data_IF_107356258075
#
_entry.id   IF_107356258075
#
_cell.length_a   1.000
_cell.length_b   1.000
_cell.length_c   1.000
_cell.angle_alpha   90.00
_cell.angle_beta   90.00
_cell.angle_gamma   90.00
#
_symmetry.space_group_name_H-M   'P 1'
#
loop_
_entity.id
_entity.type
_entity.pdbx_description
1 polymer ?
#
# COMPACT_ATOMS: atom_id res chain seq x y z
N UNK A 1 -0.34 -4.37 7.64
CA UNK A 1 -0.66 -3.24 8.98
C UNK A 1 1.11 -3.36 9.44
N UNK A 2 1.52 -4.32 10.31
CA UNK A 2 2.63 -4.51 11.02
C UNK A 2 4.05 -4.65 10.25
N UNK A 3 4.11 -5.60 8.92
CA UNK A 3 5.23 -4.99 7.55
C UNK A 3 5.69 -3.92 7.36
N UNK A 4 4.63 -2.52 6.93
CA UNK A 4 4.79 -1.58 6.57
C UNK A 4 4.56 -0.45 7.36
N UNK A 5 4.53 -0.61 8.94
CA UNK A 5 5.16 0.00 10.36
C UNK A 5 6.69 0.01 10.18
N UNK A 6 7.15 -1.23 10.42
CA UNK A 6 8.10 -1.59 9.96
C UNK A 6 9.38 -0.86 9.19
N UNK A 7 8.79 -0.50 8.12
CA UNK A 7 9.91 0.02 6.83
C UNK A 7 9.19 1.77 7.27
N UNK A 8 9.06 2.30 7.97
CA UNK A 8 8.90 3.90 8.51
C UNK A 8 9.48 4.11 9.81
N UNK A 9 9.85 5.41 10.12
CA UNK A 9 10.68 5.35 11.48
C UNK A 9 9.21 6.12 12.35
N UNK A 10 8.70 5.56 13.55
CA UNK A 10 7.78 5.63 14.58
C UNK A 10 7.67 6.83 14.29
N UNK A 11 8.06 8.58 14.20
CA UNK A 11 7.61 9.79 14.11
C UNK A 11 6.79 9.81 12.78
N UNK A 12 7.02 9.21 11.79
CA UNK A 12 6.26 9.25 10.56
C UNK A 12 5.07 7.70 9.70
N UNK A 13 5.06 6.74 10.78
CA UNK A 13 4.58 5.84 10.61
C UNK A 13 3.18 5.95 9.88
N UNK A 14 2.62 6.75 10.62
CA UNK A 14 0.87 7.35 10.53
C UNK A 14 0.48 7.92 9.45
N UNK A 15 1.44 8.91 9.06
CA UNK A 15 1.04 9.26 7.71
C UNK A 15 1.59 8.64 6.40
N UNK A 16 2.87 7.59 6.45
CA UNK A 16 3.82 6.79 5.90
C UNK A 16 1.94 5.77 5.72
N UNK A 17 1.39 4.95 6.38
CA UNK A 17 0.44 4.42 6.40
C UNK A 17 -0.84 4.63 5.66
N UNK A 18 -1.15 5.94 6.16
CA UNK A 18 -2.32 6.33 5.42
C UNK A 18 -2.37 6.63 4.19
N UNK A 19 -1.37 7.32 3.50
CA UNK A 19 -1.47 7.47 2.18
C UNK A 19 -1.28 6.47 1.31
N UNK A 20 -0.81 5.16 1.26
CA UNK A 20 -0.92 3.68 0.68
C UNK A 20 -2.39 3.34 0.61
N UNK A 21 -2.48 3.64 2.08
CA UNK A 21 -4.39 2.97 2.91
C UNK A 21 -5.33 3.79 1.77
N UNK A 22 -5.45 5.18 1.34
CA UNK A 22 -6.40 5.73 0.92
C UNK A 22 -6.16 5.79 -0.95
N UNK A 23 -4.64 5.76 -1.14
CA UNK A 23 -4.59 5.55 -2.87
C UNK A 23 -4.92 4.08 -2.86
N UNK A 24 -4.29 3.09 -2.37
CA UNK A 24 -5.55 1.95 -2.41
C UNK A 24 -7.23 1.58 -2.38
N UNK A 25 -7.61 2.23 -1.52
CA UNK A 25 -9.02 2.39 -1.08
C UNK A 25 -9.61 2.76 -2.24
N UNK A 26 -9.11 4.32 -2.53
CA UNK A 26 -9.60 4.85 -4.02
C UNK A 26 -9.63 4.41 -5.15
N UNK A 27 -8.14 4.10 -5.55
CA UNK A 27 -7.97 3.19 -6.95
C UNK A 27 -8.12 1.96 -7.28
N UNK A 28 -7.48 1.25 -6.21
CA UNK A 28 -7.21 0.14 -6.42
C UNK A 28 -9.01 -0.75 -5.39
N UNK A 29 -9.87 -0.22 -4.94
CA UNK A 29 -10.73 -1.03 -4.50
C UNK A 29 -12.23 0.31 -5.28
N UNK A 30 -12.30 1.32 -5.10
CA UNK A 30 -13.49 2.18 -5.48
C UNK A 30 -13.92 2.18 -6.72
N UNK A 31 -12.82 1.93 -7.66
CA UNK A 31 -12.90 2.12 -8.76
C UNK A 31 -13.28 0.72 -9.21
N UNK A 32 -13.28 -0.41 -8.93
CA UNK A 32 -13.83 -2.05 -9.21
C UNK A 32 -15.10 -2.39 -9.33
N UNK A 33 -15.94 -1.64 -8.69
CA UNK A 33 -17.49 -1.35 -9.51
C UNK A 33 -17.79 -0.63 -10.05
N UNK A 34 -17.21 0.26 -10.85
CA UNK A 34 -18.07 1.02 -11.48
C UNK A 34 -17.09 0.26 -12.79
N UNK A 35 -15.73 -0.20 -12.99
CA UNK A 35 -15.37 -0.48 -14.12
C UNK A 35 -16.04 -2.45 -14.47
N UNK A 36 -15.98 -2.99 -13.29
CA UNK A 36 -16.65 -4.49 -13.78
C UNK A 36 -17.94 -4.12 -14.10
N UNK A 37 -18.76 -3.62 -13.29
CA UNK A 37 -20.33 -3.74 -13.87
C UNK A 37 -20.07 -2.58 -15.19
N UNK A 38 -19.54 -1.58 -15.62
CA UNK A 38 -19.35 -0.98 -16.64
C UNK A 38 -18.96 -2.13 -18.15
N UNK A 39 -17.80 -3.07 -17.80
CA UNK A 39 -17.48 -3.91 -18.86
C UNK A 39 -18.17 -5.06 -18.55
N UNK A 40 -19.05 -5.85 -17.36
CA UNK A 40 -20.23 -6.58 -17.98
C UNK A 40 -21.14 -6.04 -18.49
N UNK A 41 -21.90 -4.60 -18.50
CA UNK A 41 -22.76 -4.37 -19.54
C UNK A 41 -22.81 -4.30 -20.91
N UNK A 42 -21.38 -3.89 -21.17
CA UNK A 42 -20.90 -3.58 -22.47
C UNK A 42 -20.57 -5.51 -23.22
N UNK A 43 -20.59 -6.34 -22.10
CA UNK A 43 -20.04 -7.42 -22.88
C UNK A 43 -20.87 -8.76 -22.79
N UNK A 44 -21.84 -8.74 -21.17
CA UNK A 44 -22.45 -9.59 -21.27
C UNK A 44 -21.91 -10.69 -20.50
N UNK A 45 -20.54 -10.90 -20.61
CA UNK A 45 -19.80 -11.75 -20.15
C UNK A 45 -18.95 -11.54 -18.39
N UNK A 46 -18.92 -12.98 -17.72
CA UNK A 46 -18.34 -12.53 -16.54
C UNK A 46 -17.02 -12.19 -16.32
N UNK A 47 -16.28 -12.85 -17.01
CA UNK A 47 -14.92 -13.26 -17.37
C UNK A 47 -14.27 -12.06 -17.61
N UNK A 48 -14.99 -10.96 -18.48
CA UNK A 48 -13.94 -9.67 -18.95
C UNK A 48 -14.92 -8.46 -17.44
N UNK A 49 -15.93 -8.72 -16.56
CA UNK A 49 -16.20 -8.37 -15.42
C UNK A 49 -15.31 -8.42 -14.38
N UNK A 50 -14.17 -9.89 -14.34
CA UNK A 50 -13.89 -10.47 -13.18
C UNK A 50 -12.39 -9.92 -13.35
N UNK A 51 -11.88 -9.59 -14.57
CA UNK A 51 -10.40 -9.04 -15.50
C UNK A 51 -10.17 -8.12 -14.57
N UNK A 52 -10.84 -7.04 -14.27
CA UNK A 52 -10.41 -6.00 -13.61
C UNK A 52 -9.51 -6.39 -11.94
N UNK A 53 -10.22 -6.85 -10.94
CA UNK A 53 -10.60 -7.27 -9.83
C UNK A 53 -9.60 -8.28 -9.58
N UNK A 54 -9.35 -9.30 -10.63
CA UNK A 54 -8.35 -9.88 -10.08
C UNK A 54 -7.17 -9.61 -11.09
N UNK A 55 -6.93 -9.01 -12.00
CA UNK A 55 -5.59 -8.27 -12.56
C UNK A 55 -4.64 -7.16 -11.73
N UNK A 56 -5.75 -6.40 -11.12
CA UNK A 56 -5.04 -5.24 -10.33
C UNK A 56 -4.16 -6.04 -9.34
N UNK A 57 -4.98 -7.06 -8.13
CA UNK A 57 -4.05 -7.35 -7.05
C UNK A 57 -3.20 -8.30 -7.56
N UNK A 58 -3.47 -9.26 -8.72
CA UNK A 58 -2.18 -9.83 -9.09
C UNK A 58 -1.10 -8.80 -9.05
N UNK A 59 -1.16 -8.07 -10.05
CA UNK A 59 0.21 -6.97 -10.41
C UNK A 59 0.55 -6.27 -8.91
N UNK A 60 -0.07 -5.67 -8.33
CA UNK A 60 0.22 -4.99 -7.00
C UNK A 60 0.85 -6.52 -6.44
N UNK A 61 0.27 -7.85 -6.39
CA UNK A 61 1.66 -8.72 -5.61
C UNK A 61 2.98 -9.04 -5.90
N UNK A 62 2.74 -9.12 -7.93
CA UNK A 62 4.10 -9.07 -8.13
C UNK A 62 4.98 -7.97 -8.07
N UNK A 63 4.75 -6.53 -8.05
CA UNK A 63 5.18 -5.54 -8.30
C UNK A 63 5.84 -5.48 -6.21
N UNK A 64 4.92 -6.59 -5.63
CA UNK A 64 5.64 -6.75 -3.87
C UNK A 64 6.82 -7.49 -3.91
N UNK A 65 6.27 -8.44 -4.88
CA UNK A 65 7.49 -9.59 -4.84
C UNK A 65 8.74 -9.11 -5.07
N UNK A 66 8.62 -8.41 -6.18
CA UNK A 66 9.94 -7.83 -6.69
C UNK A 66 10.48 -6.80 -5.90
N UNK A 67 9.75 -6.07 -5.87
CA UNK A 67 10.28 -4.36 -5.30
C UNK A 67 10.34 -4.29 -3.57
N UNK A 68 9.73 -5.04 -3.41
CA UNK A 68 9.78 -5.49 -0.79
C UNK A 68 11.32 -5.87 -1.27
N UNK A 69 12.00 -4.85 -1.11
CA UNK A 69 13.20 -5.45 0.17
C UNK A 69 13.08 -5.98 1.28
N UNK A 70 13.68 -7.12 1.69
CA UNK A 70 13.63 -7.75 3.20
C UNK A 70 14.06 -6.43 4.28
N UNK A 71 13.22 -6.55 5.26
CA UNK A 71 13.13 -5.34 5.65
C UNK A 71 13.58 -5.94 7.37
N UNK A 72 13.94 -7.35 7.85
CA UNK A 72 13.78 -8.00 8.76
C UNK A 72 15.23 -7.12 10.14
N UNK A 73 15.67 -5.80 9.60
CA UNK A 73 16.98 -5.87 10.55
C UNK A 73 16.80 -4.68 10.86
N UNK A 74 15.34 -4.12 10.74
CA UNK A 74 15.21 -2.79 11.73
C UNK A 74 14.42 -2.52 12.70
N UNK A 75 15.36 -2.52 13.41
CA UNK A 75 14.90 -2.78 14.85
C UNK A 75 13.77 -1.64 15.66
N UNK A 76 12.96 -1.61 16.14
CA UNK A 76 12.02 -0.43 16.15
C UNK A 76 11.98 -0.23 17.77
N UNK A 77 12.76 -0.91 18.34
CA UNK A 77 13.46 -0.86 20.12
C UNK A 77 14.10 0.17 20.39
N UNK A 78 15.11 0.43 19.13
CA UNK A 78 16.23 1.04 19.70
C UNK A 78 15.62 2.52 19.69
N UNK A 79 15.97 3.21 21.18
CA UNK A 79 15.73 4.90 21.38
C UNK A 79 16.86 5.13 20.26
N UNK A 80 16.34 5.61 19.64
CA UNK A 80 17.06 7.26 18.95
C UNK A 80 18.17 7.94 19.71
N UNK A 81 19.55 7.44 20.26
CA UNK A 81 20.08 8.35 20.34
C UNK A 81 20.58 9.81 19.71
N UNK A 82 20.06 10.42 19.86
CA UNK A 82 20.97 12.18 20.01
C UNK A 82 20.25 12.50 18.92
N UNK A 83 18.79 13.48 19.18
CA UNK A 83 18.84 14.75 18.27
C UNK A 83 19.02 15.64 19.35
N UNK A 84 19.98 16.06 20.62
CA UNK A 84 20.38 17.31 21.04
C UNK A 84 20.83 18.29 20.64
N UNK A 85 20.61 18.88 19.33
CA UNK A 85 21.38 19.73 18.51
C UNK A 85 20.54 20.88 18.04
N UNK A 86 19.30 21.03 18.34
CA UNK A 86 18.34 21.81 17.94
C UNK A 86 17.36 23.23 18.97
N UNK A 87 18.21 22.78 20.44
CA UNK A 87 17.88 23.05 21.55
C UNK A 87 18.60 24.38 21.81
N UNK A 88 19.86 24.61 20.89
CA UNK A 88 20.41 25.80 21.94
C UNK A 88 20.84 27.05 20.94
N UNK A 89 19.93 28.00 20.29
CA UNK A 89 20.19 28.91 19.73
C UNK A 89 19.20 30.05 20.29
#
# INVERSE_FOLDING_TARGET
>A
AAFLAEFFPARIRYTSVSVPYHIGNGWGGGLVPIITTSAFVKTGSLGTALLYPTLVPAVAFLLSLFLMRETRKMSIWTPEQGEGAFART
#
